data_IF_932653772166
#
_entry.id   IF_932653772166
#
_cell.length_a   1.000
_cell.length_b   1.000
_cell.length_c   1.000
_cell.angle_alpha   90.00
_cell.angle_beta   90.00
_cell.angle_gamma   90.00
#
_symmetry.space_group_name_H-M   'P 1'
#
loop_
_entity.id
_entity.type
_entity.pdbx_description
1 polymer ?
#
# COMPACT_ATOMS: atom_id res chain seq x y z
N UNK A 1 -8.83 0.00 10.64
CA UNK A 1 -9.59 -0.54 9.66
C UNK A 1 -7.81 -1.26 8.55
N UNK A 2 -7.90 -2.23 7.72
CA UNK A 2 -6.47 -2.38 6.98
C UNK A 2 -6.64 -1.81 5.60
N UNK A 3 -5.53 -1.33 5.11
CA UNK A 3 -5.67 -0.75 4.22
C UNK A 3 -4.54 -1.00 2.86
N UNK A 4 -4.48 -1.36 1.82
CA UNK A 4 -3.25 -1.62 0.88
C UNK A 4 -3.54 0.33 0.03
N UNK A 5 -2.01 0.42 0.12
CA UNK A 5 -1.65 1.88 -0.85
C UNK A 5 -0.77 1.23 -1.84
N UNK A 6 -1.46 1.13 -3.08
CA UNK A 6 -0.94 0.95 -4.17
C UNK A 6 -0.14 2.31 -4.67
N UNK A 7 1.54 2.19 -5.03
CA UNK A 7 2.55 3.15 -5.15
C UNK A 7 2.79 3.52 -4.18
N UNK A 8 2.44 2.80 -2.85
CA UNK A 8 2.99 3.47 -1.35
C UNK A 8 4.19 3.72 -1.28
N UNK A 9 5.47 3.80 -1.70
CA UNK A 9 6.76 4.16 -1.99
C UNK A 9 6.98 4.96 -2.99
N UNK A 10 6.27 5.54 -3.76
CA UNK A 10 6.18 6.50 -4.33
C UNK A 10 5.79 7.97 -3.67
N UNK A 11 6.19 9.73 -4.41
CA UNK A 11 5.94 10.79 -4.07
C UNK A 11 5.04 10.80 -2.81
N UNK A 12 3.37 10.40 -3.57
CA UNK A 12 2.03 10.57 -2.73
C UNK A 12 2.67 9.49 -1.37
N UNK A 13 2.54 8.53 -1.96
CA UNK A 13 2.45 7.31 -1.09
C UNK A 13 3.38 7.02 0.15
N UNK A 14 4.59 7.62 -0.46
CA UNK A 14 5.66 7.78 0.98
C UNK A 14 4.75 8.94 2.10
N UNK A 15 4.38 9.93 2.12
CA UNK A 15 3.63 10.78 2.89
C UNK A 15 2.36 10.07 3.02
N UNK A 16 1.26 9.45 2.61
CA UNK A 16 0.15 9.36 2.60
C UNK A 16 0.08 7.61 3.48
N UNK A 17 0.85 6.78 3.32
CA UNK A 17 1.30 5.86 4.19
C UNK A 17 1.66 6.25 6.08
N UNK A 18 2.19 6.98 6.59
CA UNK A 18 2.90 7.13 7.71
C UNK A 18 1.24 8.19 8.33
N UNK A 19 0.62 9.38 7.47
CA UNK A 19 -0.11 10.11 8.15
C UNK A 19 -1.66 8.41 8.17
N UNK A 20 -1.69 7.25 7.40
CA UNK A 20 -3.01 6.72 7.92
C UNK A 20 -2.68 5.87 8.88
N UNK A 21 -1.32 5.40 9.12
CA UNK A 21 -0.72 4.70 10.73
C UNK A 21 -1.04 5.45 11.68
N UNK A 22 -0.57 6.70 11.47
CA UNK A 22 -0.92 7.71 12.66
C UNK A 22 -2.42 7.73 13.01
N UNK A 23 -3.43 7.63 12.19
CA UNK A 23 -4.56 7.74 12.21
C UNK A 23 -5.19 6.20 12.97
N UNK A 24 -4.33 5.11 13.01
CA UNK A 24 -4.36 4.45 13.78
C UNK A 24 -4.75 3.05 12.82
N UNK A 25 -4.68 2.97 11.47
CA UNK A 25 -5.01 2.49 10.26
C UNK A 25 -3.71 1.70 10.14
N UNK A 26 -4.35 0.03 10.07
CA UNK A 26 -3.17 -0.93 9.74
C UNK A 26 -2.94 -0.74 8.04
N UNK A 27 -1.58 -0.42 7.53
CA UNK A 27 -1.43 0.07 6.23
C UNK A 27 -0.17 -0.91 5.87
N UNK A 28 -0.26 -1.61 4.38
CA UNK A 28 0.31 -1.87 3.66
C UNK A 28 0.74 -1.12 2.07
N UNK A 29 1.90 -1.08 2.57
CA UNK A 29 2.22 -0.18 1.02
C UNK A 29 2.94 -1.12 -0.60
N UNK A 30 2.11 -1.40 -1.28
CA UNK A 30 2.31 -2.15 -2.85
C UNK A 30 2.37 -1.32 -3.71
N UNK A 31 3.94 -2.11 -4.53
CA UNK A 31 3.77 -1.92 -5.75
C UNK A 31 4.10 -2.84 -7.08
N UNK A 32 3.77 -2.90 -8.24
CA UNK A 32 4.61 -3.89 -8.82
C UNK A 32 6.06 -4.32 -8.96
N UNK A 33 6.95 -3.10 -8.40
CA UNK A 33 8.20 -3.69 -7.80
C UNK A 33 8.30 -4.88 -6.11
N UNK A 34 7.43 -4.30 -5.55
CA UNK A 34 7.10 -5.03 -4.04
C UNK A 34 6.52 -6.49 -4.95
N UNK A 35 6.01 -6.76 -6.19
CA UNK A 35 5.31 -8.42 -6.46
C UNK A 35 4.12 -7.91 -6.56
N UNK A 36 3.17 -6.60 -6.26
CA UNK A 36 1.68 -6.40 -6.54
C UNK A 36 1.40 -5.75 -7.36
N UNK A 37 0.49 -6.93 -8.10
CA UNK A 37 -0.47 -5.99 -9.40
C UNK A 37 -1.61 -5.78 -9.22
N UNK A 38 -1.93 -4.26 -9.25
CA UNK A 38 -3.24 -4.04 -9.23
C UNK A 38 -4.07 -4.41 -10.37
N UNK A 39 -4.02 -4.88 -11.63
CA UNK A 39 -4.72 -5.43 -12.52
C UNK A 39 -5.07 -6.72 -12.55
N UNK A 40 -3.92 -7.48 -12.30
CA UNK A 40 -3.95 -8.38 -12.40
C UNK A 40 -4.47 -9.27 -11.03
N UNK A 41 -4.57 -8.55 -9.84
CA UNK A 41 -4.73 -9.24 -8.58
C UNK A 41 -3.45 -9.50 -7.89
N UNK A 42 -2.24 -10.34 -8.88
CA UNK A 42 -1.58 -10.94 -8.41
C UNK A 42 -0.84 -10.30 -7.08
N UNK A 43 -0.50 -11.04 -5.98
CA UNK A 43 -0.03 -10.70 -4.83
C UNK A 43 -0.83 -9.60 -3.49
N UNK A 44 -1.92 -9.66 -4.24
CA UNK A 44 -2.94 -8.54 -3.31
C UNK A 44 -3.42 -9.06 -2.36
N UNK A 45 -3.61 -10.51 -1.88
CA UNK A 45 -4.40 -10.86 -1.19
C UNK A 45 -3.68 -11.34 0.18
N UNK A 46 -2.29 -11.63 -0.27
CA UNK A 46 -0.99 -11.61 1.05
C UNK A 46 -0.69 -9.84 1.36
N UNK A 47 -0.94 -8.93 0.27
CA UNK A 47 -0.73 -7.53 1.17
C UNK A 47 -2.16 -7.10 1.73
#
# INVERSE_FOLDING_TARGET
>A
MKIVVIGGTGLIGSKTVPILRQGGHEVVAASPSSGVNSITGEGLKEA
#
